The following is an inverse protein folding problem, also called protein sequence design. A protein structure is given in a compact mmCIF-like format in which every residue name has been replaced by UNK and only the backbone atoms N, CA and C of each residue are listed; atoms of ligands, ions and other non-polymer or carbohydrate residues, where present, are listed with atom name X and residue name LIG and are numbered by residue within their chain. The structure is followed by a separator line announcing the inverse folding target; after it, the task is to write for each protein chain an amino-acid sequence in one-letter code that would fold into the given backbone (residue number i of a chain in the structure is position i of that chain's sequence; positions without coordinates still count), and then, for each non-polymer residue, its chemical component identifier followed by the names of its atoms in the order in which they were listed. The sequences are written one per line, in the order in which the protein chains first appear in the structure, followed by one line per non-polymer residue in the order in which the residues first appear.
data_IF_659760757333
#
_entry.id   IF_659760757333
#
_cell.length_a   1.000
_cell.length_b   1.000
_cell.length_c   1.000
_cell.angle_alpha   90.00
_cell.angle_beta   90.00
_cell.angle_gamma   90.00
#
_symmetry.space_group_name_H-M   'P 1'
#
loop_
_entity.id
_entity.type
_entity.pdbx_description
1 polymer ?
#
# COMPACT_ATOMS: atom_id res chain seq x y z
N UNK A 1 -4.88 -9.23 -20.30
CA UNK A 1 -5.89 -11.02 -19.96
C UNK A 1 -5.13 -11.68 -18.99
N UNK A 2 -6.41 -11.75 -18.13
CA UNK A 2 -6.40 -12.16 -16.39
C UNK A 2 -6.08 -13.55 -16.54
N UNK A 3 -4.98 -14.47 -16.20
CA UNK A 3 -4.19 -15.15 -15.67
C UNK A 3 -4.66 -16.22 -14.52
N UNK A 4 -5.30 -17.52 -15.23
CA UNK A 4 -5.81 -18.26 -14.08
C UNK A 4 -4.95 -18.69 -13.03
N UNK A 5 -5.27 -19.12 -11.97
CA UNK A 5 -3.84 -19.69 -11.05
C UNK A 5 -3.00 -21.02 -11.60
N UNK A 6 -3.82 -21.63 -12.34
CA UNK A 6 -2.68 -22.48 -13.35
C UNK A 6 -1.64 -22.06 -14.51
N UNK A 7 -1.88 -21.21 -14.87
CA UNK A 7 -1.33 -20.31 -16.22
C UNK A 7 0.01 -19.36 -14.93
N UNK A 8 -0.19 -19.35 -13.88
CA UNK A 8 0.25 -18.89 -12.98
C UNK A 8 1.43 -19.74 -12.53
N UNK A 9 1.28 -21.03 -11.71
CA UNK A 9 1.65 -22.09 -11.79
C UNK A 9 2.65 -22.54 -13.11
N UNK A 10 2.52 -22.35 -13.93
CA UNK A 10 2.98 -23.12 -14.89
C UNK A 10 4.04 -21.74 -15.31
N UNK A 11 4.23 -20.45 -14.65
CA UNK A 11 5.15 -19.69 -15.03
C UNK A 11 6.46 -20.06 -13.73
N UNK A 12 6.36 -20.95 -12.84
CA UNK A 12 6.98 -21.44 -12.34
C UNK A 12 7.54 -22.96 -12.52
N UNK A 13 8.85 -22.91 -13.10
CA UNK A 13 9.61 -23.74 -13.69
C UNK A 13 10.67 -24.50 -12.32
N UNK A 14 11.38 -25.46 -13.05
CA UNK A 14 12.60 -26.02 -12.00
C UNK A 14 13.65 -24.96 -12.39
N UNK A 15 13.90 -24.13 -13.31
CA UNK A 15 15.00 -22.67 -13.15
C UNK A 15 14.13 -21.87 -13.03
N UNK A 16 13.22 -21.72 -12.28
CA UNK A 16 12.76 -20.40 -11.63
C UNK A 16 13.35 -20.35 -10.10
N UNK A 17 14.12 -19.24 -9.49
CA UNK A 17 14.13 -18.50 -8.02
C UNK A 17 13.09 -17.70 -7.94
N UNK A 18 12.17 -18.20 -6.93
CA UNK A 18 11.59 -17.09 -6.31
C UNK A 18 11.74 -16.09 -4.95
N UNK A 19 11.33 -15.34 -5.13
CA UNK A 19 12.07 -14.03 -3.59
C UNK A 19 10.81 -13.72 -3.21
N UNK A 20 10.50 -14.02 -1.67
CA UNK A 20 9.69 -13.19 -1.19
C UNK A 20 10.16 -12.55 -0.48
N UNK A 21 9.23 -11.02 -0.35
CA UNK A 21 9.84 -9.25 0.01
C UNK A 21 9.19 -9.16 0.77
N UNK A 22 9.31 -9.01 2.16
CA UNK A 22 8.49 -8.18 3.28
C UNK A 22 8.98 -6.66 2.95
N UNK A 23 7.55 -6.02 2.47
CA UNK A 23 7.98 -4.41 2.39
C UNK A 23 8.20 -3.42 3.44
N UNK A 24 8.99 -3.24 4.00
CA UNK A 24 9.16 -1.78 5.18
C UNK A 24 9.50 -0.52 4.25
N UNK A 25 8.93 0.15 5.51
CA UNK A 25 9.75 1.96 5.06
C UNK A 25 10.91 2.48 4.50
N UNK A 26 11.83 1.14 5.80
CA UNK A 26 13.49 2.10 5.47
C UNK A 26 14.02 0.62 4.65
N UNK A 27 13.48 -0.78 5.12
CA UNK A 27 14.10 -1.70 5.53
C UNK A 27 13.40 -2.57 4.79
N UNK A 28 13.68 -3.30 3.72
CA UNK A 28 12.80 -5.08 3.11
C UNK A 28 13.57 -6.12 3.88
N UNK A 29 12.94 -6.94 3.83
CA UNK A 29 13.08 -7.72 4.39
C UNK A 29 12.91 -9.16 3.08
N UNK A 30 13.48 -10.44 2.53
CA UNK A 30 13.10 -11.23 1.96
C UNK A 30 14.06 -12.75 2.13
N UNK A 31 13.86 -13.30 1.32
CA UNK A 31 13.55 -14.99 1.44
C UNK A 31 14.49 -15.60 -0.02
N UNK A 32 14.54 -16.56 -0.69
CA UNK A 32 14.56 -17.33 -1.74
C UNK A 32 14.38 -18.55 -1.72
N UNK A 33 13.44 -19.34 -2.51
CA UNK A 33 13.39 -20.64 -2.78
C UNK A 33 13.09 -20.50 -4.16
N UNK A 34 13.42 -22.41 -4.31
CA UNK A 34 13.27 -23.04 -5.57
C UNK A 34 11.68 -23.38 -5.57
N UNK A 35 11.06 -23.61 -6.69
CA UNK A 35 9.89 -23.98 -7.47
C UNK A 35 9.15 -24.81 -6.57
N UNK A 36 10.14 -25.76 -5.94
CA UNK A 36 9.44 -27.00 -4.48
C UNK A 36 8.99 -26.31 -3.43
N UNK A 37 9.28 -24.97 -3.00
CA UNK A 37 9.02 -24.47 -2.04
C UNK A 37 10.52 -24.72 -0.73
N UNK A 38 12.09 -25.31 -1.38
CA UNK A 38 13.09 -25.42 -0.86
C UNK A 38 13.95 -23.99 -0.29
N UNK A 39 14.22 -23.61 0.67
CA UNK A 39 14.76 -22.45 0.64
C UNK A 39 16.07 -22.58 0.30
N UNK A 40 16.44 -21.58 -0.46
CA UNK A 40 17.77 -21.34 -0.78
C UNK A 40 18.79 -20.67 0.21
N UNK A 41 17.70 -19.55 0.81
CA UNK A 41 18.83 -18.36 1.50
C UNK A 41 18.95 -19.49 2.96
N UNK A 42 20.38 -19.21 3.25
CA UNK A 42 20.28 -19.37 4.90
C UNK A 42 20.07 -18.59 5.65
N UNK A 43 19.50 -17.16 5.71
CA UNK A 43 19.26 -16.30 6.17
C UNK A 43 18.33 -15.47 5.94
N UNK A 44 17.51 -14.51 6.83
CA UNK A 44 16.81 -13.41 5.36
C UNK A 44 17.79 -12.49 5.18
N UNK A 45 17.53 -12.34 4.02
CA UNK A 45 18.82 -11.08 3.53
C UNK A 45 17.91 -9.58 3.76
N UNK A 46 18.45 -8.43 3.94
CA UNK A 46 17.81 -7.29 4.36
C UNK A 46 18.24 -5.74 3.11
N UNK A 47 17.85 -5.40 3.21
CA UNK A 47 18.40 -4.19 2.29
C UNK A 47 17.37 -2.77 2.05
N UNK A 48 18.01 -1.89 2.42
CA UNK A 48 16.97 -0.55 2.15
C UNK A 48 16.30 -0.28 1.26
N UNK A 49 15.03 0.90 1.59
CA UNK A 49 14.72 1.33 0.75
C UNK A 49 14.97 1.97 -0.15
N UNK A 50 15.81 1.86 -1.15
CA UNK A 50 16.90 3.24 -1.75
C UNK A 50 17.52 2.79 -2.74
N UNK A 51 17.89 3.69 -3.81
CA UNK A 51 18.51 2.84 -5.19
C UNK A 51 19.56 1.64 -4.65
N UNK A 52 20.50 2.17 -3.64
CA UNK A 52 21.96 1.60 -3.46
C UNK A 52 21.31 0.16 -2.58
N UNK A 53 20.29 0.02 -2.22
CA UNK A 53 19.89 -1.02 -1.33
C UNK A 53 19.23 -2.11 -2.15
N UNK A 54 18.48 -1.11 -3.45
CA UNK A 54 17.84 -2.09 -4.72
C UNK A 54 19.06 -2.89 -5.48
N UNK A 55 20.45 -2.51 -5.79
CA UNK A 55 21.34 -2.61 -6.35
C UNK A 55 21.97 -3.97 -5.61
N UNK A 56 21.95 -4.02 -4.17
CA UNK A 56 22.73 -4.52 -3.30
C UNK A 56 21.59 -6.16 -3.07
N UNK A 57 20.35 -5.62 -3.07
CA UNK A 57 19.33 -7.14 -3.82
C UNK A 57 19.32 -7.39 -4.71
N UNK A 58 19.59 -6.79 -6.41
CA UNK A 58 20.43 -7.57 -7.49
C UNK A 58 21.14 -8.31 -7.40
N UNK A 59 22.43 -7.90 -6.80
CA UNK A 59 23.45 -8.96 -7.06
C UNK A 59 23.16 -9.78 -6.11
N UNK A 60 22.79 -9.84 -4.58
CA UNK A 60 22.41 -11.28 -4.30
C UNK A 60 21.54 -11.93 -4.81
N UNK A 61 20.56 -11.39 -5.92
CA UNK A 61 19.89 -12.42 -6.30
C UNK A 61 20.40 -13.11 -7.32
N UNK A 62 21.46 -12.25 -8.30
CA UNK A 62 22.29 -12.86 -9.13
C UNK A 62 23.45 -13.74 -8.80
N UNK A 63 23.92 -13.49 -7.59
CA UNK A 63 24.45 -14.92 -6.79
C UNK A 63 23.96 -16.03 -6.62
N UNK A 64 22.44 -15.72 -5.90
CA UNK A 64 21.49 -16.90 -5.94
C UNK A 64 21.53 -17.70 -7.18
N UNK A 65 21.21 -17.15 -8.24
CA UNK A 65 20.57 -17.54 -9.36
C UNK A 65 22.08 -18.34 -10.21
N UNK A 66 22.78 -17.47 -10.05
CA UNK A 66 24.41 -18.25 -10.67
C UNK A 66 24.79 -19.73 -9.92
N UNK A 67 24.30 -19.84 -8.56
CA UNK A 67 25.09 -20.76 -7.56
C UNK A 67 24.01 -22.10 -7.67
N UNK A 68 22.59 -21.62 -8.38
CA UNK A 68 21.42 -22.71 -8.32
C UNK A 68 20.88 -22.87 -9.64
N UNK A 69 22.11 -22.18 -10.58
CA UNK A 69 22.05 -22.74 -12.08
C UNK A 69 20.63 -22.19 -12.62
N UNK A 70 19.56 -21.37 -11.74
CA UNK A 70 18.39 -20.70 -11.92
C UNK A 70 18.20 -19.61 -12.65
N UNK A 71 17.51 -19.97 -14.12
CA UNK A 71 17.30 -18.73 -15.20
C UNK A 71 16.82 -17.54 -14.74
N UNK A 72 14.89 -17.96 -14.40
CA UNK A 72 14.52 -16.64 -13.96
C UNK A 72 13.93 -16.47 -12.73
N UNK A 73 13.86 -15.30 -12.11
CA UNK A 73 13.48 -15.25 -10.84
C UNK A 73 11.73 -14.31 -10.97
N UNK A 74 11.01 -14.44 -9.89
CA UNK A 74 9.91 -14.25 -9.92
C UNK A 74 10.09 -13.48 -8.17
N UNK A 75 9.57 -12.15 -8.10
CA UNK A 75 10.08 -11.58 -7.05
C UNK A 75 8.10 -10.71 -6.23
N UNK A 76 7.84 -12.14 -5.29
CA UNK A 76 6.37 -11.64 -4.36
C UNK A 76 6.52 -10.42 -3.50
N UNK A 77 6.03 -9.44 -3.23
CA UNK A 77 5.88 -8.64 -2.29
C UNK A 77 4.53 -8.64 -1.80
N UNK A 78 4.01 -8.12 -0.53
CA UNK A 78 2.35 -7.72 -0.12
C UNK A 78 2.54 -6.46 -0.25
N UNK A 79 1.55 -5.62 -1.48
CA UNK A 79 1.76 -4.36 -1.52
C UNK A 79 0.79 -3.21 -0.40
N UNK A 80 1.62 -3.33 0.69
CA UNK A 80 1.81 -2.21 1.99
C UNK A 80 2.08 -0.86 1.47
N UNK A 81 1.21 0.30 1.51
CA UNK A 81 1.21 1.59 1.00
C UNK A 81 1.92 1.65 -0.34
N UNK A 82 2.55 2.46 -0.06
CA UNK A 82 3.32 2.96 -1.37
C UNK A 82 4.98 3.10 -1.37
N UNK A 83 5.93 1.88 -0.50
CA UNK A 83 6.68 1.95 -0.35
C UNK A 83 7.06 0.52 -1.46
N UNK A 84 6.25 -0.01 -1.68
CA UNK A 84 6.80 -1.02 -3.01
C UNK A 84 6.74 -0.60 -4.20
N UNK A 85 6.75 0.51 -4.41
CA UNK A 85 6.40 1.06 -5.68
C UNK A 85 7.35 1.57 -6.89
N UNK A 86 8.62 2.31 -5.71
CA UNK A 86 9.76 2.50 -6.36
C UNK A 86 10.88 0.96 -6.36
N UNK A 87 10.37 -0.08 -5.39
CA UNK A 87 11.11 -0.84 -5.93
C UNK A 87 10.73 -1.51 -6.97
N UNK A 88 8.91 -1.78 -7.13
CA UNK A 88 8.57 -2.26 -8.13
C UNK A 88 9.43 -1.69 -9.26
N UNK A 89 9.40 0.04 -9.41
CA UNK A 89 10.01 0.70 -10.64
C UNK A 89 11.26 0.00 -11.18
N UNK A 90 12.33 -0.30 -10.02
CA UNK A 90 13.76 -0.09 -10.13
C UNK A 90 13.63 -1.88 -10.67
N UNK A 91 12.71 -2.98 -10.34
CA UNK A 91 12.78 -4.12 -10.48
C UNK A 91 12.47 -4.65 -12.46
N UNK A 92 10.94 -3.69 -12.67
CA UNK A 92 11.09 -3.49 -14.31
C UNK A 92 12.23 -2.91 -15.09
N UNK A 93 13.09 -2.32 -14.45
CA UNK A 93 13.81 -1.54 -15.04
C UNK A 93 14.99 -2.42 -15.42
N UNK A 94 15.33 -3.69 -14.72
CA UNK A 94 15.69 -4.59 -14.95
C UNK A 94 15.14 -5.93 -15.12
N UNK A 95 14.25 -5.68 -15.77
CA UNK A 95 12.88 -6.73 -16.49
C UNK A 95 13.17 -8.05 -15.65
N UNK A 96 12.46 -7.70 -14.56
CA UNK A 96 12.60 -8.84 -13.24
C UNK A 96 11.14 -8.31 -12.57
N UNK A 97 10.54 -9.49 -12.99
CA UNK A 97 8.50 -9.77 -12.72
C UNK A 97 8.42 -9.42 -11.31
N UNK A 98 8.04 -8.71 -10.64
CA UNK A 98 7.32 -8.08 -9.95
C UNK A 98 5.78 -8.42 -9.50
N UNK A 99 5.78 -9.49 -8.41
CA UNK A 99 3.90 -10.07 -8.75
C UNK A 99 3.48 -9.26 -7.00
N UNK A 100 2.28 -9.32 -6.68
CA UNK A 100 1.67 -8.96 -5.75
C UNK A 100 0.46 -10.16 -4.73
N UNK A 101 0.75 -10.31 -3.53
CA UNK A 101 -0.19 -11.31 -2.97
C UNK A 101 -1.33 -10.72 -2.07
N UNK A 102 -2.17 -10.78 -1.96
CA UNK A 102 -3.70 -10.33 -1.05
C UNK A 102 -3.09 -10.69 0.45
N UNK A 103 -2.63 -9.46 0.92
CA UNK A 103 -2.34 -9.13 2.88
C UNK A 103 -3.62 -10.18 3.31
N UNK A 104 -4.43 -10.36 2.69
CA UNK A 104 -5.53 -10.92 3.54
C UNK A 104 -5.46 -12.90 3.57
N UNK A 105 -4.87 -12.83 2.32
CA UNK A 105 -4.43 -14.62 2.09
C UNK A 105 -3.04 -14.73 2.99
N UNK A 106 -1.48 -13.68 2.88
CA UNK A 106 -0.92 -13.82 3.93
C UNK A 106 -0.70 -13.81 5.39
N UNK A 107 -1.53 -13.68 5.80
CA UNK A 107 -1.60 -13.74 6.80
C UNK A 107 -2.55 -14.58 7.80
N UNK A 108 -3.96 -15.02 6.52
CA UNK A 108 -4.63 -16.59 7.03
C UNK A 108 -3.61 -17.56 6.58
N UNK A 109 -2.60 -17.54 5.67
CA UNK A 109 -1.60 -18.83 5.29
C UNK A 109 -0.59 -18.90 6.58
N UNK A 110 -0.16 -17.74 7.26
CA UNK A 110 0.75 -17.57 8.16
C UNK A 110 0.10 -18.02 9.60
N UNK A 111 -1.32 -18.36 9.84
CA UNK A 111 -2.41 -18.40 10.38
C UNK A 111 -2.03 -20.26 10.98
N UNK A 112 -2.09 -20.61 9.70
CA UNK A 112 -2.18 -22.37 9.38
C UNK A 112 -0.70 -23.18 9.29
N UNK A 113 0.21 -22.19 9.06
CA UNK A 113 1.57 -22.76 9.37
C UNK A 113 2.69 -22.53 10.80
N UNK A 114 1.88 -21.87 11.90
CA UNK A 114 2.18 -21.68 13.00
C UNK A 114 0.87 -21.59 13.66
N UNK A 115 0.92 -22.02 14.85
CA UNK A 115 0.21 -22.23 15.74
C UNK A 115 -0.12 -20.53 16.73
N UNK A 116 0.99 -20.22 16.40
CA UNK A 116 1.08 -18.91 17.13
C UNK A 116 0.89 -17.59 16.02
N UNK A 117 0.55 -16.55 17.18
CA UNK A 117 -0.50 -15.50 16.33
C UNK A 117 1.30 -14.41 16.24
N UNK A 118 2.09 -15.02 16.61
CA UNK A 118 3.02 -13.57 16.76
C UNK A 118 3.37 -13.62 15.26
N UNK A 119 3.23 -12.07 14.78
CA UNK A 119 3.74 -11.47 13.69
C UNK A 119 6.01 -11.67 13.97
N UNK A 120 6.36 -12.07 12.79
CA UNK A 120 7.48 -11.82 12.96
C UNK A 120 7.84 -11.52 11.55
N UNK A 121 9.07 -10.12 11.25
CA UNK A 121 9.26 -9.89 9.88
C UNK A 121 10.35 -11.02 9.30
N UNK A 122 10.92 -11.98 10.18
CA UNK A 122 11.14 -13.35 9.55
C UNK A 122 10.34 -14.23 8.80
N UNK A 123 9.22 -14.23 9.12
CA UNK A 123 8.06 -15.53 8.38
C UNK A 123 7.59 -14.62 7.23
N UNK A 124 7.05 -13.60 7.10
CA UNK A 124 6.40 -13.17 6.12
C UNK A 124 6.95 -12.79 4.94
N UNK A 125 8.57 -12.46 4.18
CA UNK A 125 9.01 -13.20 2.99
C UNK A 125 8.78 -15.14 2.75
N UNK A 126 9.09 -15.60 4.04
CA UNK A 126 8.87 -17.53 3.41
C UNK A 126 7.00 -17.28 2.71
N UNK A 127 6.14 -17.06 3.57
CA UNK A 127 4.68 -16.79 3.46
C UNK A 127 4.56 -16.20 1.38
N UNK A 128 4.97 -15.43 1.91
CA UNK A 128 4.97 -14.73 0.65
C UNK A 128 5.37 -15.24 -0.46
N UNK A 129 6.59 -15.85 -0.70
CA UNK A 129 7.05 -16.90 -1.28
C UNK A 129 6.50 -17.97 -1.85
N UNK A 130 5.82 -18.71 -1.00
CA UNK A 130 5.26 -19.83 -1.15
C UNK A 130 3.78 -19.67 -1.89
N UNK A 131 3.27 -18.45 -1.40
CA UNK A 131 1.49 -17.75 -2.01
C UNK A 131 2.09 -17.87 -3.96
N UNK A 132 3.28 -17.29 -3.92
CA UNK A 132 3.54 -17.36 -5.07
C UNK A 132 3.95 -18.23 -5.86
N UNK A 133 4.97 -19.26 -5.56
CA UNK A 133 4.91 -20.67 -5.93
C UNK A 133 3.80 -21.15 -6.36
N UNK A 134 2.54 -21.10 -5.39
CA UNK A 134 1.37 -21.76 -5.36
C UNK A 134 1.00 -21.14 -6.62
N UNK A 135 0.82 -19.90 -7.31
CA UNK A 135 0.12 -19.06 -7.75
C UNK A 135 -0.46 -18.48 -7.44
N UNK A 136 -0.90 -17.88 -6.31
CA UNK A 136 -1.80 -17.34 -5.42
C UNK A 136 -1.08 -16.23 -5.41
N UNK A 137 -1.06 -15.37 -6.30
CA UNK A 137 -0.49 -13.78 -6.48
C UNK A 137 -1.37 -13.37 -8.17
N UNK A 138 -1.39 -12.01 -8.00
CA UNK A 138 -1.67 -11.23 -9.01
C UNK A 138 -0.37 -10.23 -9.90
N UNK A 139 -0.31 -10.19 -10.79
CA UNK A 139 0.91 -9.13 -11.60
C UNK A 139 0.30 -7.92 -12.10
N UNK A 140 1.00 -7.26 -11.02
CA UNK A 140 0.73 -5.77 -10.92
C UNK A 140 0.78 -4.83 -12.18
N UNK A 141 0.36 -4.03 -12.26
CA UNK A 141 0.86 -2.91 -13.56
C UNK A 141 0.87 -1.38 -12.66
N UNK A 142 1.68 -1.10 -13.16
CA UNK A 142 1.98 0.35 -12.89
C UNK A 142 2.09 1.27 -14.23
N UNK A 143 1.02 1.78 -13.86
CA UNK A 143 0.68 2.86 -15.08
C UNK A 143 1.87 3.61 -15.14
N UNK A 144 2.26 4.41 -16.47
CA UNK A 144 3.23 4.86 -16.56
C UNK A 144 2.86 5.95 -17.57
N UNK A 145 3.74 7.31 -17.62
CA UNK A 145 3.31 8.34 -17.94
C UNK A 145 2.45 9.32 -17.57
N UNK A 146 1.44 10.12 -18.10
CA UNK A 146 -0.07 10.49 -18.19
C UNK A 146 -0.76 9.69 -16.89
N UNK A 147 -1.20 7.89 -17.26
CA UNK A 147 -1.83 7.60 -16.54
C UNK A 147 -0.87 7.67 -15.24
N UNK A 148 0.07 7.43 -15.43
CA UNK A 148 0.43 7.47 -13.38
C UNK A 148 0.11 8.93 -12.71
N UNK A 149 0.63 9.74 -13.62
CA UNK A 149 -0.18 11.05 -13.09
C UNK A 149 -1.83 10.92 -12.68
N UNK A 150 -2.28 10.91 -13.36
CA UNK A 150 -3.73 10.77 -13.19
C UNK A 150 -4.54 9.94 -12.01
N UNK A 151 -3.25 8.32 -11.56
CA UNK A 151 -3.57 7.69 -10.40
C UNK A 151 -3.08 8.53 -9.25
N UNK A 152 -2.17 9.26 -9.41
CA UNK A 152 -1.78 9.96 -8.10
C UNK A 152 -2.72 11.41 -7.66
N UNK A 153 -2.85 11.68 -8.81
CA UNK A 153 -3.98 12.87 -8.74
C UNK A 153 -5.64 12.46 -8.18
N UNK A 154 -6.02 10.95 -8.90
CA UNK A 154 -7.08 10.36 -8.20
C UNK A 154 -6.67 10.37 -6.73
N UNK A 155 -5.83 9.05 -6.18
CA UNK A 155 -5.83 9.10 -4.98
C UNK A 155 -5.84 10.51 -3.92
N UNK A 156 -5.01 11.41 -4.37
CA UNK A 156 -4.57 12.85 -3.42
C UNK A 156 -6.21 13.63 -3.70
N UNK A 157 -6.91 13.21 -4.86
CA UNK A 157 -8.52 14.05 -4.59
C UNK A 157 -9.18 13.27 -3.24
N UNK A 158 -8.48 11.86 -3.64
CA UNK A 158 -9.92 10.91 -2.67
C UNK A 158 -9.20 11.28 -1.23
N UNK A 159 -7.97 11.48 -1.20
CA UNK A 159 -7.76 11.58 0.59
C UNK A 159 -8.20 13.38 0.62
N UNK A 160 -8.61 14.74 -0.01
CA UNK A 160 -8.97 15.71 0.37
C UNK A 160 -10.37 15.31 0.56
N UNK A 161 -10.81 14.74 -0.21
CA UNK A 161 -12.52 14.71 -0.57
C UNK A 161 -13.01 13.62 1.16
N UNK A 162 -12.10 12.49 1.66
CA UNK A 162 -12.28 12.33 2.69
C UNK A 162 -11.96 12.98 4.44
N UNK A 163 -11.20 13.90 4.01
CA UNK A 163 -10.42 14.90 4.88
C UNK A 163 -11.77 16.34 4.66
N UNK A 164 -12.38 16.57 3.64
CA UNK A 164 -13.03 17.48 4.00
C UNK A 164 -14.91 16.92 4.26
N UNK A 165 -15.36 15.68 4.18
CA UNK A 165 -16.19 15.08 4.37
C UNK A 165 -15.96 15.14 6.12
N UNK A 166 -14.88 14.12 6.56
CA UNK A 166 -14.59 14.55 8.25
C UNK A 166 -14.66 15.81 8.41
N UNK A 167 -14.33 16.89 8.28
CA UNK A 167 -14.08 18.16 8.60
C UNK A 167 -15.74 18.90 8.69
N UNK A 168 -16.53 18.61 7.55
CA UNK A 168 -17.86 18.94 7.23
C UNK A 168 -18.20 18.11 8.50
N UNK A 169 -18.85 17.02 8.83
CA UNK A 169 -19.15 16.43 10.26
C UNK A 169 -18.86 16.87 11.24
N UNK A 170 -18.09 17.48 11.38
CA UNK A 170 -17.38 17.69 12.83
C UNK A 170 -18.08 19.27 13.24
N UNK A 171 -17.78 19.97 11.75
CA UNK A 171 -18.68 21.32 11.85
C UNK A 171 -20.10 21.70 12.30
N UNK A 172 -20.55 20.14 11.88
CA UNK A 172 -21.57 20.50 11.53
C UNK A 172 -22.38 20.03 13.04
N UNK A 173 -21.76 18.71 13.51
CA UNK A 173 -21.86 18.22 14.97
C UNK A 173 -21.41 19.53 16.17
N UNK A 174 -20.41 20.38 15.75
CA UNK A 174 -20.00 21.62 16.21
C UNK A 174 -21.50 22.37 16.52
N UNK A 175 -22.22 22.78 15.04
CA UNK A 175 -23.20 23.61 15.28
C UNK A 175 -23.84 23.08 15.94
N UNK A 176 -24.58 21.76 15.81
CA UNK A 176 -25.61 21.47 16.19
C UNK A 176 -25.66 21.65 17.94
N UNK A 177 -24.27 21.26 18.69
CA UNK A 177 -24.34 21.38 20.00
C UNK A 177 -24.27 22.80 20.46
N UNK A 178 -23.77 23.74 19.76
CA UNK A 178 -23.32 24.78 20.52
C UNK A 178 -24.23 26.87 19.82
N UNK A 179 -24.45 26.26 18.77
CA UNK A 179 -25.32 27.15 17.48
C UNK A 179 -26.30 26.49 17.10
N UNK A 180 -27.29 25.62 17.66
CA UNK A 180 -28.49 24.96 16.61
C UNK A 180 -29.28 26.00 15.48
N UNK A 181 -29.82 27.07 16.01
CA UNK A 181 -30.19 27.83 15.67
C UNK A 181 -29.76 28.82 14.15
N UNK A 182 -28.15 28.05 13.86
CA UNK A 182 -27.42 28.38 12.64
C UNK A 182 -28.41 27.99 11.38
N UNK A 183 -28.99 26.40 11.70
CA UNK A 183 -29.41 26.10 10.73
C UNK A 183 -30.79 26.22 10.12
N UNK A 184 -31.69 27.08 11.33
CA UNK A 184 -32.67 27.74 11.00
C UNK A 184 -32.48 28.66 9.77
N UNK A 185 -31.41 29.24 9.94
CA UNK A 185 -30.81 30.77 9.10
C UNK A 185 -30.11 30.08 7.63
N UNK A 186 -29.30 29.54 7.84
CA UNK A 186 -28.53 28.86 6.89
C UNK A 186 -28.76 27.00 6.38
N UNK A 187 -30.03 26.68 5.46
CA UNK A 187 -30.25 25.26 5.19
C UNK A 187 -28.67 24.59 4.72
N UNK A 188 -28.03 25.21 3.75
CA UNK A 188 -26.78 25.18 3.63
C UNK A 188 -25.61 25.90 4.70
N UNK A 189 -25.33 24.73 5.36
CA UNK A 189 -24.44 25.37 6.73
C UNK A 189 -22.85 25.68 6.32
N UNK A 190 -22.51 25.31 5.05
CA UNK A 190 -21.37 25.67 3.91
C UNK A 190 -21.50 27.01 3.14
N UNK A 191 -22.85 27.42 3.37
CA UNK A 191 -23.09 28.61 2.42
C UNK A 191 -21.68 29.81 2.54
N UNK A 192 -21.86 30.55 1.48
CA UNK A 192 -20.25 31.51 1.43
C UNK A 192 -20.61 32.31 2.47
N UNK A 193 -21.68 33.28 2.38
CA UNK A 193 -22.71 33.81 3.91
C UNK A 193 -22.51 33.25 4.81
N UNK A 194 -23.00 31.82 5.06
CA UNK A 194 -22.67 31.63 6.13
C UNK A 194 -21.52 31.31 6.70
N UNK A 195 -20.12 30.59 5.91
CA UNK A 195 -18.89 30.73 6.39
C UNK A 195 -18.46 31.88 6.70
N UNK A 196 -18.73 32.58 6.25
CA UNK A 196 -18.19 34.33 6.55
C UNK A 196 -19.19 35.08 8.07
N UNK A 197 -20.18 34.62 8.21
CA UNK A 197 -20.89 34.81 9.28
C UNK A 197 -20.23 34.06 10.46
N UNK A 198 -19.79 32.82 10.30
CA UNK A 198 -19.34 31.99 11.78
C UNK A 198 -17.51 32.81 11.85
N UNK A 199 -16.90 32.86 10.47
CA UNK A 199 -15.60 32.87 10.47
C UNK A 199 -15.71 34.74 11.88
N UNK A 200 -16.60 35.49 11.71
CA UNK A 200 -16.83 36.49 12.31
C UNK A 200 -17.49 36.30 13.93
N UNK A 201 -18.59 35.32 13.85
CA UNK A 201 -19.15 35.12 15.11
C UNK A 201 -19.26 33.65 15.17
N UNK A 202 -18.52 32.91 15.68
CA UNK A 202 -18.55 31.30 15.87
C UNK A 202 -19.67 31.53 16.65
N UNK A 203 -20.57 31.85 17.49
CA UNK A 203 -20.96 31.56 18.40
C UNK A 203 -21.97 32.58 19.09
N UNK A 204 -23.25 32.16 19.11
CA UNK A 204 -24.64 33.14 19.37
C UNK A 204 -24.70 34.21 19.98
N UNK A 205 -23.75 34.07 20.90
CA UNK A 205 -23.39 35.31 22.08
C UNK A 205 -22.44 36.15 20.97
N UNK A 206 -21.57 35.56 20.13
CA UNK A 206 -20.58 36.65 19.40
C UNK A 206 -21.88 37.56 18.75
N UNK A 207 -22.69 37.03 17.73
CA UNK A 207 -23.80 37.80 16.98
C UNK A 207 -24.82 38.61 17.66
N UNK A 208 -25.02 38.63 19.42
CA UNK A 208 -25.28 39.56 20.23
C UNK A 208 -24.75 41.02 20.50
N UNK A 209 -23.26 40.85 20.33
CA UNK A 209 -22.38 41.62 20.69
C UNK A 209 -22.30 42.16 19.60
N UNK A 210 -22.04 41.69 18.35
CA UNK A 210 -22.25 42.70 17.13
C UNK A 210 -23.25 43.33 16.57
N UNK A 211 -24.58 43.23 17.16
CA UNK A 211 -25.74 43.57 16.92
C UNK A 211 -26.66 43.98 15.81
N UNK A 212 -27.75 44.09 15.37
CA UNK A 212 -28.06 43.60 14.32
C UNK A 212 -27.26 44.93 13.31
N UNK A 213 -26.53 45.88 13.22
CA UNK A 213 -25.94 46.48 12.72
C UNK A 213 -24.64 46.15 11.84
N UNK A 214 -24.51 44.89 12.55
CA UNK A 214 -22.72 44.56 12.09
C UNK A 214 -22.61 43.63 11.47
N UNK A 215 -23.58 42.85 11.01
CA UNK A 215 -23.70 41.98 10.27
C UNK A 215 -24.39 42.09 8.52
#
# INVERSE_FOLDING_TARGET
MNLTQNDRIKQVTSDTLIVGVDIGSQTHFCRAFDWRGFELSRRVFKFSNTGMGFLTFLRWTEELMNKTEMKKVIVGCEPTGCYWLTFQKFLQDHDIQLVTVNPFTVNRSMELDDNSPEKSDLKDPKTIALLVKDGRYSTSYLPSGVYAEIREASVCRDQIMKQHVRLSNQIQGWLQKFFPEYFECYAEWDSTSGLMLLKEAPLPQDILKIGAGGI
#
